data_IF_524126692466
#
_entry.id   IF_524126692466
#
_cell.length_a   1.000
_cell.length_b   1.000
_cell.length_c   1.000
_cell.angle_alpha   90.00
_cell.angle_beta   90.00
_cell.angle_gamma   90.00
#
_symmetry.space_group_name_H-M   'P 1'
#
loop_
_entity.id
_entity.type
_entity.pdbx_description
1 polymer ?
#
# COMPACT_ATOMS: atom_id res chain seq x y z
N UNK A 1 -30.19 21.32 -20.97
CA UNK A 1 -29.92 20.97 -19.91
C UNK A 1 -28.44 20.27 -19.11
N UNK A 2 -28.26 21.31 -18.22
CA UNK A 2 -26.46 20.35 -18.29
C UNK A 2 -26.79 19.82 -16.85
N UNK A 3 -25.58 19.10 -16.81
CA UNK A 3 -25.51 17.89 -15.80
C UNK A 3 -23.93 18.20 -15.88
N UNK A 4 -23.79 18.87 -14.47
CA UNK A 4 -22.56 19.43 -14.17
C UNK A 4 -22.23 17.84 -13.67
N UNK A 5 -20.68 17.51 -14.00
CA UNK A 5 -19.89 16.76 -13.73
C UNK A 5 -19.85 16.87 -11.90
N UNK A 6 -20.03 16.59 -10.96
CA UNK A 6 -19.49 16.37 -9.81
C UNK A 6 -18.04 15.51 -9.54
N UNK A 7 -17.32 16.73 -9.78
CA UNK A 7 -15.52 16.75 -9.65
C UNK A 7 -15.25 17.05 -8.64
N UNK A 8 -15.51 15.92 -7.47
CA UNK A 8 -14.99 15.83 -5.52
C UNK A 8 -13.58 16.73 -5.98
N UNK A 9 -13.66 17.63 -5.58
CA UNK A 9 -12.67 18.29 -5.18
C UNK A 9 -10.77 17.85 -4.49
N UNK A 10 -9.82 17.64 -5.14
CA UNK A 10 -8.79 17.34 -5.16
C UNK A 10 -8.32 17.09 -3.54
N UNK A 11 -8.51 15.57 -3.53
CA UNK A 11 -8.16 15.78 -1.60
C UNK A 11 -6.68 16.80 -1.48
N UNK A 12 -6.62 17.40 0.39
CA UNK A 12 -5.84 17.85 0.58
C UNK A 12 -4.56 17.05 1.15
N UNK A 13 -3.51 17.82 1.07
CA UNK A 13 -2.10 16.83 1.54
C UNK A 13 -2.22 16.04 3.07
N UNK A 14 -3.49 16.87 3.84
CA UNK A 14 -3.65 16.85 5.77
C UNK A 14 -4.88 16.07 5.95
N UNK A 15 -5.59 15.31 4.26
CA UNK A 15 -6.85 14.30 4.78
C UNK A 15 -5.86 13.41 4.42
N UNK A 16 -6.69 12.25 5.58
CA UNK A 16 -5.77 10.83 5.60
C UNK A 16 -6.96 10.30 4.56
N UNK A 17 -6.65 8.93 4.04
CA UNK A 17 -6.82 8.50 3.10
C UNK A 17 -8.42 7.87 4.01
N UNK A 18 -9.27 7.97 2.98
CA UNK A 18 -10.03 6.40 3.42
C UNK A 18 -9.86 5.42 3.15
N UNK A 19 -9.68 4.15 4.31
CA UNK A 19 -9.36 3.28 4.07
C UNK A 19 -10.17 1.85 4.76
N UNK A 20 -10.33 0.37 4.32
CA UNK A 20 -10.60 -0.32 4.88
C UNK A 20 -9.54 -1.05 6.08
N UNK A 21 -9.66 -1.26 7.08
CA UNK A 21 -9.48 -1.51 8.56
C UNK A 21 -9.80 -3.11 8.54
N UNK A 22 -8.44 -3.98 8.68
CA UNK A 22 -8.54 -5.41 9.19
C UNK A 22 -7.92 -5.72 10.16
N UNK A 23 -8.64 -5.97 11.37
CA UNK A 23 -7.87 -6.26 12.41
C UNK A 23 -7.53 -7.85 12.63
N UNK A 24 -6.60 -8.63 12.66
CA UNK A 24 -6.16 -9.79 12.68
C UNK A 24 -6.39 -10.81 14.44
N UNK A 25 -6.08 -9.50 15.57
CA UNK A 25 -6.64 -9.74 16.95
C UNK A 25 -6.49 -8.30 17.46
N UNK A 26 -7.13 -8.07 19.24
CA UNK A 26 -8.10 -7.16 19.60
C UNK A 26 -6.86 -6.13 19.97
N UNK A 27 -5.23 -6.72 19.78
CA UNK A 27 -4.50 -5.20 20.11
C UNK A 27 -3.51 -5.66 19.20
N UNK A 28 -3.68 -4.81 17.89
CA UNK A 28 -2.78 -5.28 17.07
C UNK A 28 -1.26 -4.60 17.12
N UNK A 29 -0.33 -5.31 17.08
CA UNK A 29 1.61 -5.30 17.24
C UNK A 29 2.10 -4.66 15.93
N UNK A 30 1.62 -4.98 14.75
CA UNK A 30 2.13 -4.46 13.25
C UNK A 30 0.79 -3.85 12.60
N UNK A 31 1.14 -3.40 11.95
CA UNK A 31 0.69 -2.42 10.72
C UNK A 31 0.98 -2.87 9.49
N UNK A 32 0.13 -2.97 8.68
CA UNK A 32 0.43 -3.14 6.67
C UNK A 32 -0.29 -2.33 6.05
N UNK A 33 0.26 -1.37 5.41
CA UNK A 33 -0.56 -0.24 4.55
C UNK A 33 -0.19 -0.91 3.60
N UNK A 34 -1.21 -1.11 2.20
CA UNK A 34 -1.34 -2.20 1.57
C UNK A 34 -2.20 -1.36 0.04
N UNK A 35 -1.50 -1.34 -0.27
CA UNK A 35 -1.76 0.23 -1.79
C UNK A 35 -2.20 -1.03 -3.08
N UNK A 36 -4.00 -0.52 -3.70
CA UNK A 36 -4.49 -1.29 -4.57
C UNK A 36 -3.70 -0.85 -5.89
N UNK A 37 -3.95 -1.47 -6.86
CA UNK A 37 -3.98 -1.09 -8.35
C UNK A 37 -4.24 -0.60 -9.22
N UNK A 38 -4.37 0.35 -9.95
CA UNK A 38 -5.63 1.26 -11.01
C UNK A 38 -6.32 0.06 -11.21
N UNK A 39 -7.40 1.15 -10.94
CA UNK A 39 -9.43 1.00 -11.36
C UNK A 39 -9.61 0.15 -9.79
N UNK A 40 -8.70 -0.68 -9.41
CA UNK A 40 -9.55 -1.07 -8.00
C UNK A 40 -9.66 -0.46 -6.96
N UNK A 41 -10.15 -1.00 -5.13
CA UNK A 41 -10.49 -0.16 -4.19
C UNK A 41 -9.75 -1.04 -3.10
N UNK A 42 -9.99 -0.60 -1.79
CA UNK A 42 -9.56 -1.43 -0.52
C UNK A 42 -10.15 -2.45 -0.41
N UNK A 43 -10.98 -3.48 -0.94
CA UNK A 43 -11.91 -4.21 -0.62
C UNK A 43 -11.38 -5.65 -1.68
N UNK A 44 -10.70 -5.13 -2.05
CA UNK A 44 -10.21 -6.33 -3.24
C UNK A 44 -8.75 -7.08 -2.45
N UNK A 45 -7.91 -6.89 -1.53
CA UNK A 45 -7.55 -7.67 -0.79
C UNK A 45 -7.93 -8.23 0.60
N UNK A 46 -9.31 -8.19 1.19
CA UNK A 46 -10.18 -8.36 2.73
C UNK A 46 -9.49 -9.98 2.49
N UNK A 47 -10.36 -10.50 1.42
CA UNK A 47 -9.76 -12.08 0.97
C UNK A 47 -9.03 -12.74 0.92
N UNK A 48 -7.81 -11.70 1.34
CA UNK A 48 -6.46 -12.39 0.94
C UNK A 48 -5.71 -12.84 2.33
N UNK A 49 -6.26 -11.99 3.20
CA UNK A 49 -5.80 -11.85 5.07
C UNK A 49 -5.62 -13.36 5.54
N UNK A 50 -6.73 -14.01 5.51
CA UNK A 50 -6.47 -15.39 5.96
C UNK A 50 -5.83 -16.62 5.05
N UNK A 51 -5.12 -16.40 3.74
CA UNK A 51 -4.45 -17.09 3.22
C UNK A 51 -3.04 -16.52 3.16
N UNK A 52 -2.33 -15.60 3.88
CA UNK A 52 -1.29 -15.00 4.08
C UNK A 52 -0.72 -15.93 5.19
N UNK A 53 -0.83 -16.97 5.78
CA UNK A 53 -0.70 -18.01 6.48
C UNK A 53 0.03 -17.38 8.00
N UNK A 54 -0.51 -16.18 8.58
CA UNK A 54 0.53 -15.79 9.30
C UNK A 54 0.15 -16.46 10.56
N UNK A 55 1.44 -16.31 11.91
CA UNK A 55 1.45 -16.82 12.47
C UNK A 55 -0.06 -16.68 13.55
N UNK A 56 -0.74 -17.66 14.62
CA UNK A 56 -1.94 -16.90 15.24
C UNK A 56 -1.77 -16.29 16.12
N UNK A 57 -0.91 -16.24 16.75
CA UNK A 57 -0.28 -15.13 17.93
C UNK A 57 -0.21 -13.43 17.31
N UNK A 58 0.17 -13.58 15.54
CA UNK A 58 0.45 -12.42 14.64
C UNK A 58 -1.02 -11.51 14.74
N UNK A 59 -0.98 -10.27 15.74
CA UNK A 59 -1.63 -9.37 15.57
C UNK A 59 -1.95 -8.53 14.95
N UNK A 60 -2.50 -8.22 13.63
CA UNK A 60 -2.36 -7.42 12.33
C UNK A 60 -2.73 -6.77 12.14
N UNK A 61 -2.84 -5.34 12.38
CA UNK A 61 -4.03 -4.25 11.73
C UNK A 61 -3.65 -3.97 9.81
N UNK A 62 -4.38 -4.38 9.09
CA UNK A 62 -4.25 -4.44 7.28
C UNK A 62 -4.87 -3.16 7.14
N UNK A 63 -4.27 -2.59 6.25
CA UNK A 63 -5.06 -1.07 6.08
C UNK A 63 -5.12 -0.68 4.74
N UNK A 64 -6.21 -0.92 4.22
CA UNK A 64 -6.35 -0.88 2.99
C UNK A 64 -6.89 0.55 2.22
N UNK A 65 -5.49 1.78 1.69
CA UNK A 65 -6.54 2.79 1.83
C UNK A 65 -6.99 2.90 0.21
N UNK A 66 -7.95 3.31 -0.27
CA UNK A 66 -8.23 4.03 -1.14
C UNK A 66 -7.60 4.95 -2.24
N UNK A 67 -7.14 4.85 -3.51
CA UNK A 67 -7.04 5.80 -4.06
C UNK A 67 -7.71 6.71 -4.45
N UNK A 68 -8.11 8.25 -4.85
CA UNK A 68 -8.63 9.21 -4.90
C UNK A 68 -8.68 9.35 -6.42
N UNK A 69 -10.47 9.10 -6.73
CA UNK A 69 -10.58 9.28 -8.31
C UNK A 69 -10.02 10.68 -8.94
N UNK A 70 -9.32 10.31 -9.66
CA UNK A 70 -8.83 11.01 -10.42
C UNK A 70 -8.87 10.82 -12.45
N UNK A 71 -8.50 11.51 -13.80
CA UNK A 71 -8.55 11.31 -14.84
C UNK A 71 -7.46 10.48 -14.65
N UNK A 72 -7.33 9.79 -15.74
CA UNK A 72 -6.18 8.72 -16.28
C UNK A 72 -5.55 8.78 -17.57
N UNK A 73 -4.68 9.80 -18.10
CA UNK A 73 -4.20 10.15 -19.30
C UNK A 73 -4.21 8.95 -20.45
N UNK A 74 -3.54 7.83 -19.63
CA UNK A 74 -3.25 6.55 -20.64
C UNK A 74 -4.55 5.84 -21.05
N UNK A 75 -5.73 6.01 -20.36
CA UNK A 75 -7.30 5.69 -20.39
C UNK A 75 -8.26 6.78 -20.69
N UNK A 76 -7.62 7.62 -21.54
CA UNK A 76 -8.54 8.57 -22.33
C UNK A 76 -8.84 9.82 -21.21
N UNK A 77 -8.19 9.78 -20.16
CA UNK A 77 -8.84 10.74 -19.05
C UNK A 77 -10.29 10.49 -18.21
N UNK A 78 -10.42 9.19 -18.38
CA UNK A 78 -11.65 8.62 -17.98
C UNK A 78 -11.21 8.67 -16.42
N UNK A 79 -12.36 8.78 -15.35
CA UNK A 79 -11.92 9.29 -13.83
C UNK A 79 -12.14 7.71 -13.77
N UNK A 80 -11.15 7.14 -12.47
CA UNK A 80 -10.94 6.04 -11.69
C UNK A 80 -9.89 6.46 -10.70
N UNK A 81 -10.23 5.36 -9.91
CA UNK A 81 -9.32 5.29 -8.74
C UNK A 81 -7.34 4.81 -9.01
N UNK A 82 -6.95 6.05 -8.93
CA UNK A 82 -5.52 5.80 -9.21
C UNK A 82 -4.82 6.86 -7.75
N UNK A 83 -3.20 6.13 -8.15
CA UNK A 83 -2.76 7.32 -7.04
C UNK A 83 -1.87 8.62 -7.95
N UNK A 84 -1.67 8.32 -8.74
CA UNK A 84 -1.07 9.38 -9.94
C UNK A 84 -1.51 9.11 -10.84
N UNK A 85 -1.50 10.34 -12.11
CA UNK A 85 -1.36 9.93 -13.19
C UNK A 85 -0.55 8.98 -14.29
N UNK A 86 -1.22 8.30 -15.13
CA UNK A 86 -0.30 7.31 -15.96
C UNK A 86 -0.51 8.09 -17.55
N UNK A 87 0.59 8.49 -17.98
CA UNK A 87 0.25 9.37 -19.05
C UNK A 87 1.00 8.19 -20.23
N UNK A 88 1.92 7.61 -20.08
CA UNK A 88 2.20 6.31 -21.36
C UNK A 88 2.70 5.07 -20.75
N UNK A 89 2.59 3.76 -21.87
CA UNK A 89 3.19 2.50 -20.89
C UNK A 89 4.59 2.70 -20.45
N UNK A 90 5.02 3.74 -21.54
CA UNK A 90 7.22 4.00 -21.45
C UNK A 90 7.25 4.07 -20.59
N UNK A 91 8.03 3.49 -19.53
CA UNK A 91 8.92 4.47 -18.56
C UNK A 91 10.14 5.70 -18.53
N UNK A 92 9.08 6.51 -19.65
CA UNK A 92 9.99 8.04 -20.02
C UNK A 92 9.56 9.31 -19.11
N UNK A 93 10.04 10.05 -19.42
CA UNK A 93 10.18 11.21 -18.55
C UNK A 93 9.43 12.50 -18.27
N UNK A 94 8.06 11.75 -18.31
CA UNK A 94 6.81 12.37 -18.39
C UNK A 94 6.13 11.74 -17.31
N UNK A 95 6.64 11.61 -15.78
CA UNK A 95 5.60 10.97 -14.74
C UNK A 95 5.06 11.57 -14.31
N UNK A 96 4.08 11.48 -13.35
CA UNK A 96 3.16 12.42 -12.81
C UNK A 96 3.85 12.47 -10.89
N UNK A 97 4.70 13.22 -11.71
CA UNK A 97 6.09 13.76 -10.36
C UNK A 97 5.17 14.10 -9.05
N UNK A 98 4.12 15.15 -9.20
CA UNK A 98 3.38 15.94 -8.43
C UNK A 98 2.28 14.87 -7.65
N UNK A 99 1.91 14.47 -8.49
CA UNK A 99 1.11 12.97 -7.58
C UNK A 99 1.50 12.12 -7.21
N UNK A 100 2.55 11.56 -7.74
CA UNK A 100 3.53 10.41 -7.11
C UNK A 100 3.65 11.26 -5.59
N UNK A 101 4.18 12.22 -5.71
CA UNK A 101 4.65 13.36 -4.10
C UNK A 101 3.67 13.26 -2.91
N UNK A 102 2.84 13.61 -4.14
CA UNK A 102 1.13 13.92 -2.95
C UNK A 102 0.65 12.55 -2.33
N UNK A 103 0.77 11.39 -3.45
CA UNK A 103 -0.03 10.36 -2.64
C UNK A 103 1.06 9.55 -1.97
N UNK A 104 2.67 9.85 -1.91
CA UNK A 104 3.41 9.29 -1.13
C UNK A 104 3.04 10.09 0.17
N UNK A 105 2.67 11.24 0.26
CA UNK A 105 2.51 12.18 1.56
C UNK A 105 1.30 11.84 2.13
N UNK A 106 0.07 11.21 1.57
CA UNK A 106 -0.99 10.37 2.11
C UNK A 106 -0.92 9.08 2.76
N UNK A 107 0.76 8.25 2.00
CA UNK A 107 0.22 6.90 2.90
C UNK A 107 1.80 7.47 4.25
N UNK A 108 2.26 8.17 3.98
CA UNK A 108 3.00 8.72 5.21
C UNK A 108 2.32 8.98 6.34
N UNK A 109 1.25 9.92 6.32
CA UNK A 109 0.34 10.45 6.76
C UNK A 109 -0.52 8.82 7.69
N UNK A 110 -0.63 8.01 6.74
CA UNK A 110 -1.38 6.78 7.11
C UNK A 110 -0.37 6.04 8.44
N UNK A 111 1.06 5.88 8.28
CA UNK A 111 1.82 5.04 8.63
C UNK A 111 2.24 5.95 9.89
N UNK A 112 2.43 7.60 9.80
CA UNK A 112 2.22 8.40 11.43
C UNK A 112 0.70 8.32 12.25
N UNK A 113 -0.17 7.90 11.25
CA UNK A 113 -0.97 7.55 12.49
C UNK A 113 -1.21 6.08 12.86
N UNK A 114 -0.69 4.98 12.82
CA UNK A 114 -0.62 4.19 12.96
C UNK A 114 0.85 3.88 14.00
N UNK A 115 1.88 4.72 14.03
CA UNK A 115 2.84 4.79 14.99
C UNK A 115 2.31 5.76 15.90
N UNK A 116 1.47 6.49 15.88
CA UNK A 116 1.01 7.36 16.72
C UNK A 116 -0.44 6.05 17.81
N UNK A 117 -0.91 5.42 16.87
CA UNK A 117 -1.67 3.94 17.35
C UNK A 117 -0.59 3.34 18.37
N UNK A 118 0.98 3.01 18.58
CA UNK A 118 1.69 2.65 19.23
C UNK A 118 2.12 1.05 18.13
N UNK A 119 2.42 1.38 16.98
CA UNK A 119 3.21 0.48 16.21
C UNK A 119 4.32 1.26 15.15
N UNK A 120 5.70 0.79 16.35
CA UNK A 120 6.49 1.99 15.78
C UNK A 120 7.14 1.33 14.13
N UNK A 121 7.68 1.81 13.93
CA UNK A 121 8.29 2.47 12.41
C UNK A 121 8.73 0.52 11.94
N UNK A 122 9.61 0.01 12.39
CA UNK A 122 10.06 -1.42 11.79
C UNK A 122 9.22 -2.18 12.09
N UNK A 123 7.82 -2.12 12.82
CA UNK A 123 6.91 -3.37 12.34
C UNK A 123 5.43 -2.62 11.60
N UNK A 124 6.11 -2.02 10.44
CA UNK A 124 5.14 -1.37 9.32
C UNK A 124 5.57 -1.48 8.54
N UNK A 125 4.78 -1.93 7.42
CA UNK A 125 4.73 -2.77 6.19
C UNK A 125 4.48 -2.12 4.81
N UNK A 126 4.89 -1.39 4.23
CA UNK A 126 4.40 -0.72 3.14
C UNK A 126 3.92 -2.21 1.70
N UNK A 127 3.09 -2.16 1.07
CA UNK A 127 2.80 -3.05 -0.13
C UNK A 127 2.20 -2.44 -1.00
N UNK A 128 3.28 -2.28 -2.13
CA UNK A 128 2.22 -2.31 -3.51
C UNK A 128 2.21 -3.34 -4.59
N UNK A 129 0.85 -3.41 -4.87
CA UNK A 129 0.77 -4.30 -6.21
C UNK A 129 1.46 -4.25 -7.45
N UNK A 130 2.50 -5.08 -7.76
CA UNK A 130 3.03 -4.39 -9.42
C UNK A 130 1.64 -4.85 -10.43
N UNK A 131 2.26 -4.68 -11.62
CA UNK A 131 1.07 -5.03 -12.84
C UNK A 131 1.64 -6.18 -12.81
N UNK A 132 0.51 -7.32 -13.28
CA UNK A 132 0.74 -8.75 -13.76
C UNK A 132 1.48 -8.43 -15.13
N UNK A 133 3.00 -8.36 -14.89
CA UNK A 133 3.87 -8.98 -16.41
C UNK A 133 5.31 -9.28 -16.04
N UNK A 134 5.02 -10.44 -16.72
CA UNK A 134 6.39 -11.48 -17.07
C UNK A 134 6.53 -12.59 -15.94
N UNK A 135 6.58 -13.36 -15.91
CA UNK A 135 6.78 -14.97 -15.89
C UNK A 135 7.96 -15.44 -15.69
N UNK A 136 9.32 -15.92 -15.30
CA UNK A 136 10.65 -16.64 -15.25
C UNK A 136 10.94 -17.10 -14.21
N UNK A 137 10.93 -18.01 -13.86
CA UNK A 137 12.06 -18.72 -12.68
C UNK A 137 13.59 -19.11 -13.64
N UNK A 138 14.23 -18.62 -12.24
CA UNK A 138 15.53 -19.23 -11.98
C UNK A 138 16.03 -19.17 -10.63
N UNK A 139 16.73 -20.12 -10.25
CA UNK A 139 17.23 -20.34 -8.33
C UNK A 139 18.12 -19.37 -8.15
N UNK A 140 18.06 -19.11 -7.00
CA UNK A 140 18.72 -19.28 -5.75
C UNK A 140 20.25 -18.24 -5.50
N UNK A 141 20.35 -17.76 -4.69
CA UNK A 141 21.49 -17.74 -3.38
C UNK A 141 21.71 -16.52 -2.74
N UNK A 142 21.99 -16.41 -1.74
CA UNK A 142 23.29 -15.08 -1.47
C UNK A 142 22.75 -13.89 0.08
N UNK A 143 23.12 -14.16 1.20
CA UNK A 143 22.43 -13.03 1.87
C UNK A 143 23.35 -11.61 1.87
N UNK A 144 22.18 -10.71 2.50
CA UNK A 144 23.04 -9.37 2.97
C UNK A 144 21.68 -8.21 2.48
N UNK A 145 21.05 -7.40 3.52
CA UNK A 145 20.04 -6.96 3.27
C UNK A 145 20.06 -5.54 3.91
N UNK A 146 21.08 -4.38 3.62
CA UNK A 146 21.33 -3.10 4.11
C UNK A 146 20.39 -2.67 3.47
N UNK A 147 19.25 -1.52 4.04
CA UNK A 147 18.57 -0.32 4.00
C UNK A 147 18.76 -0.07 2.38
N UNK A 148 17.56 0.22 1.83
CA UNK A 148 16.54 0.86 0.90
C UNK A 148 17.13 0.73 -0.53
N UNK A 149 16.32 0.16 -1.07
CA UNK A 149 16.54 0.76 -2.51
C UNK A 149 15.15 0.18 -3.17
N UNK A 150 14.13 0.91 -4.20
CA UNK A 150 12.90 0.35 -4.94
C UNK A 150 13.10 -0.78 -5.09
N UNK A 151 12.22 -2.01 -4.59
CA UNK A 151 11.60 -3.09 -5.67
C UNK A 151 11.85 -4.35 -4.24
N UNK A 152 11.11 -4.89 -4.30
CA UNK A 152 10.79 -6.75 -3.44
C UNK A 152 10.92 -6.72 -2.64
N UNK A 153 9.33 -6.23 -1.57
CA UNK A 153 9.03 -7.21 -0.09
C UNK A 153 9.15 -8.40 -0.20
N UNK A 154 10.02 -9.34 0.04
CA UNK A 154 9.74 -10.43 0.46
C UNK A 154 10.53 -10.48 1.82
N UNK A 155 10.49 -10.85 2.58
CA UNK A 155 10.38 -10.80 4.16
C UNK A 155 9.86 -12.13 5.03
N UNK A 156 10.65 -13.08 5.33
CA UNK A 156 10.28 -14.54 6.35
C UNK A 156 10.89 -13.87 7.47
N UNK A 157 9.68 -13.45 8.25
CA UNK A 157 9.75 -13.75 9.74
C UNK A 157 10.16 -14.75 10.11
N UNK A 158 11.56 -14.73 10.77
CA UNK A 158 12.02 -15.82 11.38
C UNK A 158 11.34 -15.29 13.38
N UNK A 159 11.22 -16.17 13.57
CA UNK A 159 10.46 -15.89 15.14
C UNK A 159 11.74 -15.60 16.04
N UNK A 160 11.18 -14.44 16.91
CA UNK A 160 12.24 -14.64 18.48
C UNK A 160 12.16 -15.57 19.26
N UNK A 161 13.26 -16.16 19.97
CA UNK A 161 13.12 -16.61 20.87
C UNK A 161 12.58 -16.42 21.83
N UNK A 162 11.15 -16.88 22.79
CA UNK A 162 10.79 -16.67 23.75
C UNK A 162 11.57 -16.60 25.06
N UNK A 163 11.32 -15.37 25.96
CA UNK A 163 12.33 -15.11 27.34
C UNK A 163 11.91 -16.32 28.16
N UNK A 164 12.78 -17.13 28.53
CA UNK A 164 12.91 -18.24 29.52
C UNK A 164 12.99 -17.34 31.03
N UNK A 165 11.76 -17.76 31.70
CA UNK A 165 12.01 -17.15 32.90
C UNK A 165 12.15 -18.21 34.17
N UNK A 166 12.66 -17.68 35.06
CA UNK A 166 13.80 -18.86 36.17
C UNK A 166 12.35 -19.59 36.76
#
# INVERSE_FOLDING_TARGET
MSSAASGQPAPTPDELLEAVEVTTGPDPRFSVVWLHGLGADGHDFEPVIPMLGLPADAQVRFVFPHAPVRPVTLNGGMPMRAWYDIKAISASRDQDEAGIARSAAQVEALLAREEARGVPPEQQLRRRRQPASAISPHPQCGRRARRFSCGRAITTATPLPAPTTP
#
